data_IF_159678114984
#
_entry.id   IF_159678114984
#
_cell.length_a   1.000
_cell.length_b   1.000
_cell.length_c   1.000
_cell.angle_alpha   90.00
_cell.angle_beta   90.00
_cell.angle_gamma   90.00
#
_symmetry.space_group_name_H-M   'P 1'
#
loop_
_entity.id
_entity.type
_entity.pdbx_description
1 polymer ?
#
# COMPACT_ATOMS: atom_id res chain seq x y z
N UNK A 1 2.99 10.53 10.73
CA UNK A 1 1.65 10.83 10.94
C UNK A 1 1.61 10.43 12.49
N UNK A 2 1.42 11.50 13.55
CA UNK A 2 1.04 10.44 15.52
C UNK A 2 -0.10 11.15 15.31
N UNK A 3 -0.83 9.83 15.44
CA UNK A 3 -2.40 10.17 15.18
C UNK A 3 -3.26 10.12 16.85
N UNK A 4 -2.61 10.15 17.82
CA UNK A 4 -2.97 10.27 19.16
C UNK A 4 -2.95 11.51 19.76
N UNK A 5 -2.40 12.47 18.92
CA UNK A 5 -2.43 13.64 19.12
C UNK A 5 -3.18 14.74 18.87
N UNK A 6 -3.83 15.39 19.67
CA UNK A 6 -4.95 16.14 19.45
C UNK A 6 -4.94 17.53 18.59
N UNK A 7 -3.66 17.62 18.88
CA UNK A 7 -2.79 19.02 18.04
C UNK A 7 -2.40 18.96 16.89
N UNK A 8 -3.13 19.12 15.93
CA UNK A 8 -2.44 19.23 14.00
C UNK A 8 -1.15 19.38 14.08
N UNK A 9 -0.78 21.12 14.42
CA UNK A 9 0.35 20.84 13.81
C UNK A 9 1.95 20.41 14.73
N UNK A 10 1.05 19.08 15.98
CA UNK A 10 2.50 18.43 15.99
C UNK A 10 2.24 16.85 15.43
N UNK A 11 1.13 16.89 15.13
CA UNK A 11 1.18 15.34 14.66
C UNK A 11 2.12 14.84 13.39
N UNK A 12 2.91 15.54 12.50
CA UNK A 12 3.94 15.67 11.92
C UNK A 12 3.19 14.27 10.80
N UNK A 13 2.01 15.26 10.28
CA UNK A 13 1.24 14.51 8.73
C UNK A 13 2.37 14.83 7.46
N UNK A 14 3.61 16.21 7.38
CA UNK A 14 4.07 16.52 6.44
C UNK A 14 5.40 15.67 6.23
N UNK A 15 5.45 15.02 7.34
CA UNK A 15 7.06 14.06 6.57
C UNK A 15 6.47 12.52 7.01
N UNK A 16 4.97 12.10 6.42
CA UNK A 16 4.24 10.85 5.98
C UNK A 16 4.07 10.80 4.55
N UNK A 17 3.57 9.87 4.29
CA UNK A 17 2.79 9.67 2.83
C UNK A 17 1.44 9.21 3.28
N UNK A 18 0.72 9.41 2.11
CA UNK A 18 -1.08 9.32 2.12
C UNK A 18 -1.10 7.71 1.96
N UNK A 19 -0.62 6.57 2.11
CA UNK A 19 -0.68 5.08 1.93
C UNK A 19 -2.14 4.74 1.47
N UNK A 20 -2.98 5.47 2.53
CA UNK A 20 -4.68 4.58 2.45
C UNK A 20 -4.82 4.99 1.18
N UNK A 21 -4.87 5.81 0.78
CA UNK A 21 -5.45 6.13 -0.72
C UNK A 21 -5.06 5.05 -2.30
N UNK A 22 -4.37 4.03 -1.58
CA UNK A 22 -3.13 3.46 -2.70
C UNK A 22 -4.66 2.22 -1.95
N UNK A 23 -5.40 2.14 -1.09
CA UNK A 23 -5.73 0.73 -0.31
C UNK A 23 -7.34 1.00 -1.60
N UNK A 24 -7.53 2.45 -1.32
CA UNK A 24 -8.84 2.84 -1.75
C UNK A 24 -8.99 2.71 -3.49
N UNK A 25 -7.83 2.92 -4.22
CA UNK A 25 -7.78 2.16 -5.34
C UNK A 25 -7.98 1.17 -6.06
N UNK A 26 -8.31 0.03 -4.39
CA UNK A 26 -8.09 -0.99 -5.28
C UNK A 26 -9.95 -1.88 -4.31
N UNK A 27 -10.54 -0.23 -4.20
CA UNK A 27 -12.26 -0.78 -3.31
C UNK A 27 -12.70 -1.70 -4.38
N UNK A 28 -14.16 -2.35 -3.92
CA UNK A 28 -14.67 -2.72 -4.37
C UNK A 28 -15.80 -2.51 -5.24
N UNK A 29 -15.72 -0.26 -4.86
CA UNK A 29 -16.38 -0.13 -5.77
C UNK A 29 -16.08 0.97 -6.66
N UNK A 30 -16.44 0.96 -7.96
CA UNK A 30 -16.07 1.63 -9.40
C UNK A 30 -15.89 3.31 -8.66
N UNK A 31 -16.63 3.52 -8.07
CA UNK A 31 -17.26 4.92 -7.88
C UNK A 31 -16.17 5.65 -6.96
N UNK A 32 -15.33 4.86 -5.55
CA UNK A 32 -14.64 5.47 -4.46
C UNK A 32 -13.03 4.84 -5.30
N UNK A 33 -13.01 3.94 -6.42
CA UNK A 33 -11.75 3.90 -7.30
C UNK A 33 -11.31 5.28 -7.84
N UNK A 34 -12.21 6.13 -8.63
CA UNK A 34 -12.18 7.18 -8.82
C UNK A 34 -11.91 8.29 -8.19
N UNK A 35 -12.66 8.17 -7.13
CA UNK A 35 -12.16 9.53 -6.30
C UNK A 35 -10.75 9.54 -5.95
N UNK A 36 -10.41 8.08 -5.45
CA UNK A 36 -8.75 7.56 -5.08
C UNK A 36 -7.90 7.82 -6.20
N UNK A 37 -8.26 8.19 -7.44
CA UNK A 37 -7.35 8.10 -8.44
C UNK A 37 -7.48 9.92 -8.76
N UNK A 38 -8.55 10.14 -8.48
CA UNK A 38 -8.65 11.62 -8.29
C UNK A 38 -7.76 12.49 -7.52
N UNK A 39 -8.03 12.46 -6.43
CA UNK A 39 -6.89 12.44 -5.21
C UNK A 39 -5.40 12.51 -5.40
N UNK A 40 -4.50 11.19 -6.10
CA UNK A 40 -3.85 11.19 -5.95
C UNK A 40 -3.13 11.50 -7.48
N UNK A 41 -3.88 12.20 -8.60
CA UNK A 41 -3.88 12.98 -9.36
C UNK A 41 -3.70 14.63 -8.62
N UNK A 42 -3.70 15.32 -7.48
CA UNK A 42 -3.60 16.35 -7.02
C UNK A 42 -4.88 17.12 -7.04
N UNK A 43 -6.08 16.15 -7.41
CA UNK A 43 -7.62 16.87 -7.41
C UNK A 43 -7.55 18.13 -8.88
N UNK A 44 -7.15 17.55 -9.50
CA UNK A 44 -7.29 18.50 -11.44
C UNK A 44 -8.84 19.37 -10.99
N UNK A 45 -8.55 20.64 -11.58
CA UNK A 45 -10.10 21.38 -11.80
C UNK A 45 -10.92 20.80 -13.00
N UNK A 46 -9.82 20.66 -13.91
CA UNK A 46 -9.61 20.40 -15.66
C UNK A 46 -8.87 19.26 -16.05
N UNK A 47 -8.99 18.56 -17.01
CA UNK A 47 -8.24 17.66 -17.46
C UNK A 47 -9.24 16.13 -17.72
N UNK A 48 -8.24 14.92 -18.09
CA UNK A 48 -9.08 14.06 -18.37
C UNK A 48 -8.67 13.43 -16.80
N UNK A 49 -7.84 13.62 -15.82
CA UNK A 49 -8.12 13.27 -14.32
C UNK A 49 -9.06 14.16 -13.26
N UNK A 50 -9.77 14.74 -13.95
CA UNK A 50 -10.77 15.67 -13.40
C UNK A 50 -11.92 14.75 -12.71
N UNK A 51 -12.45 15.18 -11.69
CA UNK A 51 -13.57 14.17 -10.94
C UNK A 51 -15.03 14.66 -12.43
N UNK A 52 -15.99 13.68 -12.74
CA UNK A 52 -17.02 14.04 -13.07
C UNK A 52 -17.55 15.15 -12.31
N UNK A 53 -18.62 15.99 -13.01
CA UNK A 53 -18.91 17.34 -12.29
C UNK A 53 -20.21 16.65 -11.76
N UNK A 54 -20.63 15.90 -12.22
CA UNK A 54 -21.84 15.23 -11.17
C UNK A 54 -21.68 14.33 -9.84
N UNK A 55 -20.14 13.95 -9.79
CA UNK A 55 -19.71 13.69 -8.35
C UNK A 55 -18.69 14.78 -7.56
N UNK A 56 -18.23 16.03 -8.08
CA UNK A 56 -17.92 16.24 -7.16
C UNK A 56 -18.78 17.71 -6.43
N UNK A 57 -20.35 17.57 -7.16
CA UNK A 57 -21.35 18.94 -6.61
C UNK A 57 -22.16 18.06 -5.59
N UNK A 58 -21.96 16.71 -5.40
CA UNK A 58 -23.26 16.27 -4.54
C UNK A 58 -22.46 16.04 -3.45
N UNK A 59 -23.50 16.25 -2.21
CA UNK A 59 -23.17 15.86 -0.75
C UNK A 59 -22.68 14.47 -0.82
N UNK A 60 -22.23 14.26 0.13
CA UNK A 60 -21.89 13.08 1.12
C UNK A 60 -22.86 12.30 1.10
N UNK A 61 -24.04 12.88 1.86
CA UNK A 61 -25.45 12.62 2.33
C UNK A 61 -26.44 11.88 0.77
N UNK A 62 -25.68 12.81 -0.21
CA UNK A 62 -26.51 12.31 -1.52
C UNK A 62 -26.00 11.18 -2.42
N UNK A 63 -24.44 10.98 -2.40
CA UNK A 63 -24.15 10.04 -3.06
C UNK A 63 -24.14 8.86 -1.90
N UNK A 64 -24.00 8.76 -0.75
CA UNK A 64 -24.74 7.82 0.06
C UNK A 64 -26.18 6.97 -0.20
N UNK A 65 -26.88 8.11 -0.23
CA UNK A 65 -28.26 7.30 -0.93
C UNK A 65 -28.56 7.27 -2.45
N UNK A 66 -27.67 7.51 -3.31
CA UNK A 66 -27.48 7.35 -4.58
C UNK A 66 -26.94 5.99 -4.59
N UNK A 67 -25.66 5.13 -4.01
CA UNK A 67 -25.32 4.15 -4.13
C UNK A 67 -25.69 3.71 -3.32
N UNK A 68 -26.90 3.84 -2.18
CA UNK A 68 -26.85 2.25 -1.31
C UNK A 68 -27.69 1.36 -1.77
N UNK A 69 -27.13 -0.02 -0.72
CA UNK A 69 -27.91 -0.74 -1.21
C UNK A 69 -28.94 -1.39 -0.35
N UNK A 70 -29.98 -0.55 -0.29
CA UNK A 70 -31.48 -0.65 0.00
C UNK A 70 -32.26 -1.68 -0.90
N UNK A 71 -31.87 -1.16 -1.92
CA UNK A 71 -32.21 -2.11 -3.03
C UNK A 71 -31.86 -2.91 -3.61
N UNK A 72 -31.03 -3.62 -2.75
CA UNK A 72 -30.57 -4.94 -2.91
C UNK A 72 -29.30 -5.23 -4.14
N UNK A 73 -29.30 -4.37 -4.73
CA UNK A 73 -28.42 -4.13 -5.97
C UNK A 73 -26.90 -3.33 -5.86
N UNK A 74 -26.26 -3.39 -6.48
CA UNK A 74 -24.90 -2.55 -6.37
C UNK A 74 -24.88 -1.60 -7.76
N UNK A 75 -25.02 0.02 -7.61
CA UNK A 75 -25.11 0.81 -8.02
C UNK A 75 -23.01 1.41 -8.63
N UNK A 76 -22.58 1.21 -9.29
CA UNK A 76 -22.63 0.07 -10.48
C UNK A 76 -22.58 -1.08 -10.16
N UNK A 77 -23.37 -1.74 -11.23
CA UNK A 77 -22.70 -3.02 -10.88
C UNK A 77 -21.05 -3.45 -10.90
N UNK A 78 -21.02 -4.24 -9.40
CA UNK A 78 -19.47 -4.77 -9.26
C UNK A 78 -19.10 -5.89 -10.31
N UNK A 79 -17.87 -5.75 -10.76
CA UNK A 79 -17.59 -7.11 -11.47
C UNK A 79 -17.14 -7.91 -10.61
N UNK A 80 -17.90 -9.64 -10.81
CA UNK A 80 -17.22 -10.31 -9.81
C UNK A 80 -15.74 -10.50 -9.75
N UNK A 81 -14.97 -10.97 -8.40
CA UNK A 81 -13.84 -10.77 -8.16
C UNK A 81 -12.78 -11.72 -9.16
N UNK A 82 -12.61 -11.88 -10.28
CA UNK A 82 -11.86 -12.87 -11.46
C UNK A 82 -10.63 -13.26 -10.10
N UNK A 83 -10.99 -14.99 -9.71
CA UNK A 83 -10.36 -15.43 -9.11
C UNK A 83 -8.41 -15.00 -9.85
N UNK A 84 -7.90 -14.50 -9.17
CA UNK A 84 -6.43 -13.83 -9.52
C UNK A 84 -5.97 -15.03 -10.07
N UNK A 85 -5.16 -15.18 -11.24
CA UNK A 85 -4.81 -17.08 -11.55
C UNK A 85 -3.19 -16.29 -10.65
N UNK A 86 -3.15 -17.66 -10.61
CA UNK A 86 -2.18 -17.34 -9.55
C UNK A 86 -0.65 -17.36 -10.50
N UNK A 87 -0.33 -16.35 -10.61
CA UNK A 87 0.82 -15.82 -11.64
C UNK A 87 1.86 -16.83 -11.10
N UNK A 88 2.36 -17.23 -11.95
CA UNK A 88 3.95 -18.07 -11.90
C UNK A 88 4.52 -17.25 -11.12
N UNK A 89 4.75 -17.39 -10.05
CA UNK A 89 5.70 -16.30 -8.82
C UNK A 89 6.59 -16.37 -9.42
N UNK A 90 7.52 -15.99 -9.86
CA UNK A 90 9.16 -15.50 -10.48
C UNK A 90 9.94 -16.37 -8.94
N UNK A 91 9.75 -17.46 -8.51
CA UNK A 91 10.55 -17.93 -7.93
C UNK A 91 12.05 -17.40 -7.79
N UNK A 92 12.13 -16.42 -6.58
CA UNK A 92 13.30 -15.94 -6.24
C UNK A 92 14.51 -15.62 -6.60
N UNK A 93 14.72 -15.80 -7.72
CA UNK A 93 15.70 -15.51 -7.98
C UNK A 93 16.02 -14.38 -9.10
N UNK A 94 15.64 -13.64 -9.80
CA UNK A 94 14.98 -12.97 -10.59
C UNK A 94 14.95 -11.43 -10.36
N UNK A 95 15.20 -11.09 -9.09
CA UNK A 95 15.13 -10.09 -8.40
C UNK A 95 16.16 -9.53 -8.26
N UNK A 96 16.80 -10.43 -7.79
CA UNK A 96 17.98 -9.99 -6.77
C UNK A 96 19.31 -9.89 -7.84
N UNK A 97 19.69 -8.41 -7.40
CA UNK A 97 21.09 -7.68 -8.40
C UNK A 97 21.93 -9.29 -8.08
N UNK A 98 22.41 -9.53 -9.38
CA UNK A 98 23.42 -10.41 -9.55
C UNK A 98 24.63 -10.84 -8.52
N UNK A 99 25.08 -9.08 -8.09
CA UNK A 99 26.13 -9.27 -7.42
C UNK A 99 25.74 -9.45 -5.89
N UNK A 100 24.23 -9.48 -5.24
CA UNK A 100 23.80 -9.99 -4.60
C UNK A 100 23.74 -11.20 -4.28
N UNK A 101 22.81 -11.85 -5.53
CA UNK A 101 23.14 -13.20 -5.68
C UNK A 101 24.37 -14.28 -5.70
N UNK A 102 25.71 -13.50 -5.93
CA UNK A 102 26.80 -13.88 -6.30
C UNK A 102 27.51 -14.36 -5.00
N UNK A 103 26.87 -12.87 -4.10
CA UNK A 103 27.82 -12.56 -2.75
C UNK A 103 27.22 -13.95 -1.82
N UNK A 104 25.97 -13.76 -1.89
CA UNK A 104 25.00 -14.81 -1.09
C UNK A 104 25.64 -16.40 -1.06
N UNK A 105 25.62 -16.63 -2.69
CA UNK A 105 26.21 -18.10 -2.98
C UNK A 105 28.02 -18.30 -2.44
N UNK A 106 28.34 -17.26 -2.77
CA UNK A 106 29.95 -17.82 -2.67
C UNK A 106 29.65 -17.56 -0.83
N UNK A 107 29.43 -17.16 0.24
CA UNK A 107 28.99 -17.16 1.68
C UNK A 107 28.31 -18.53 1.88
N UNK A 108 27.71 -18.96 1.20
CA UNK A 108 27.03 -20.20 1.33
C UNK A 108 27.83 -21.63 1.49
N UNK A 109 28.63 -21.07 -0.02
CA UNK A 109 29.50 -21.99 -0.58
C UNK A 109 30.80 -22.26 0.22
N UNK A 110 31.06 -21.05 0.62
CA UNK A 110 32.27 -20.93 2.10
C UNK A 110 31.35 -21.67 3.15
N UNK A 111 31.84 -23.18 3.42
CA UNK A 111 31.57 -23.86 4.79
C UNK A 111 32.27 -22.78 5.60
N UNK A 112 31.30 -22.14 6.24
CA UNK A 112 31.78 -20.94 7.44
C UNK A 112 32.05 -22.26 8.70
N UNK A 113 33.20 -22.17 9.73
CA UNK A 113 32.69 -22.94 10.72
C UNK A 113 31.95 -23.11 11.65
N UNK A 114 31.02 -23.92 11.81
CA UNK A 114 30.03 -23.94 12.64
C UNK A 114 30.25 -23.90 14.15
N UNK A 115 30.27 -22.85 14.50
CA UNK A 115 30.93 -22.27 15.94
C UNK A 115 29.88 -22.06 16.65
N UNK A 116 28.97 -23.32 17.50
CA UNK A 116 27.92 -22.67 18.18
C UNK A 116 28.08 -21.11 18.82
N UNK A 117 27.60 -20.40 18.20
CA UNK A 117 27.09 -19.02 19.00
C UNK A 117 26.26 -18.98 19.74
N UNK A 118 26.92 -18.93 21.61
CA UNK A 118 26.21 -18.66 22.64
C UNK A 118 26.14 -16.88 22.67
N UNK A 119 24.90 -16.81 21.73
CA UNK A 119 24.48 -14.93 22.08
C UNK A 119 24.09 -14.37 22.96
N UNK A 120 24.32 -15.28 24.43
CA UNK A 120 24.60 -14.44 25.63
C UNK A 120 26.08 -13.81 26.26
N UNK A 121 27.03 -14.46 25.73
CA UNK A 121 28.57 -13.83 25.98
C UNK A 121 28.84 -12.91 24.60
N UNK A 122 28.35 -13.27 23.50
CA UNK A 122 29.05 -12.16 22.17
C UNK A 122 28.23 -11.10 22.58
N UNK A 123 27.22 -10.79 23.05
CA UNK A 123 26.45 -9.18 23.17
C UNK A 123 26.88 -8.39 24.11
N UNK A 124 27.90 -9.26 25.19
CA UNK A 124 28.74 -8.57 26.08
C UNK A 124 29.82 -8.05 25.69
N UNK A 125 30.76 -8.57 24.65
CA UNK A 125 31.88 -8.36 23.96
C UNK A 125 31.74 -6.87 23.35
N UNK A 126 30.69 -6.27 23.31
CA UNK A 126 30.64 -5.17 22.47
C UNK A 126 30.15 -3.65 23.41
N UNK A 127 31.16 -3.29 23.80
CA UNK A 127 30.92 -1.84 24.10
C UNK A 127 29.87 -0.80 23.76
N UNK A 128 28.80 -1.07 24.08
CA UNK A 128 28.47 0.43 23.90
C UNK A 128 28.96 1.32 23.36
N UNK A 129 29.16 1.88 22.51
CA UNK A 129 29.61 3.21 22.29
C UNK A 129 28.27 4.07 22.29
#
# INVERSE_FOLDING_TARGET
YLPELDQPEYCNAQNSALWELHSLLRHYHPVVQKFAAHLLAGAPAEGSEALAHDLGRRSPSELFEAYSMKDMTFDPSIPSVARRKKGKFLQGDLFLNEDVTKFVKFHLEKSGIQVPLDFAEDIKMFPAS
#
